data_IF_884658345631
#
_entry.id   IF_884658345631
#
_cell.length_a   1.000
_cell.length_b   1.000
_cell.length_c   1.000
_cell.angle_alpha   90.00
_cell.angle_beta   90.00
_cell.angle_gamma   90.00
#
_symmetry.space_group_name_H-M   'P 1'
#
loop_
_entity.id
_entity.type
_entity.pdbx_description
1 polymer ?
#
# COMPACT_ATOMS: atom_id res chain seq x y z
N UNK A 1 0.06 -31.99 -8.86
CA UNK A 1 -0.73 -31.30 -8.94
C UNK A 1 -1.21 -30.64 -7.42
N UNK A 2 -1.58 -31.13 -7.03
CA UNK A 2 -2.19 -30.67 -5.40
C UNK A 2 -0.64 -30.19 -4.66
N UNK A 3 0.52 -31.13 -4.95
CA UNK A 3 1.52 -30.73 -4.22
C UNK A 3 2.08 -29.92 -4.20
N UNK A 4 2.38 -29.59 -5.62
CA UNK A 4 3.07 -28.38 -6.05
C UNK A 4 2.15 -26.57 -5.79
N UNK A 5 1.00 -26.76 -5.86
CA UNK A 5 0.79 -25.58 -4.99
C UNK A 5 0.22 -25.70 -3.72
N UNK A 6 0.53 -26.15 -2.70
CA UNK A 6 1.10 -26.19 -1.56
C UNK A 6 2.36 -25.48 -1.36
N UNK A 7 2.89 -25.61 -2.09
CA UNK A 7 4.66 -25.36 -2.00
C UNK A 7 4.19 -23.30 -2.21
N UNK A 8 3.69 -23.35 -3.63
CA UNK A 8 3.74 -22.12 -3.46
C UNK A 8 2.74 -20.74 -2.35
N UNK A 9 1.25 -21.76 -1.94
CA UNK A 9 0.24 -21.07 -0.55
C UNK A 9 1.59 -21.33 0.53
N UNK A 10 2.64 -21.77 0.49
CA UNK A 10 3.09 -21.75 2.10
C UNK A 10 4.14 -21.27 1.71
N UNK A 11 4.58 -20.46 0.18
CA UNK A 11 4.98 -19.83 -0.01
C UNK A 11 4.82 -18.26 0.63
N UNK A 12 3.34 -18.18 0.37
CA UNK A 12 2.97 -16.88 0.45
C UNK A 12 2.70 -16.63 1.43
N UNK A 13 2.21 -17.81 2.55
CA UNK A 13 2.04 -17.65 3.99
C UNK A 13 3.23 -17.47 4.89
N UNK A 14 4.18 -18.08 4.71
CA UNK A 14 5.58 -17.69 5.10
C UNK A 14 5.96 -16.18 4.61
N UNK A 15 5.67 -15.37 3.73
CA UNK A 15 5.92 -14.46 3.78
C UNK A 15 4.81 -13.41 4.56
N UNK A 16 3.48 -13.60 4.57
CA UNK A 16 2.65 -13.12 5.35
C UNK A 16 2.99 -13.12 7.18
N UNK A 17 3.47 -14.68 6.96
CA UNK A 17 3.65 -14.36 8.89
C UNK A 17 5.20 -13.71 8.79
N UNK A 18 5.89 -13.27 8.64
CA UNK A 18 6.97 -12.90 8.43
C UNK A 18 6.98 -11.24 8.34
N UNK A 19 5.56 -10.57 6.94
CA UNK A 19 5.61 -9.47 7.39
C UNK A 19 4.37 -9.17 8.85
N UNK A 20 3.63 -9.95 9.50
CA UNK A 20 3.01 -9.89 10.73
C UNK A 20 4.10 -9.82 11.76
N UNK A 21 4.92 -10.65 11.83
CA UNK A 21 6.29 -10.69 12.61
C UNK A 21 7.48 -9.69 12.54
N UNK A 22 7.32 -8.69 11.88
CA UNK A 22 8.36 -7.63 11.85
C UNK A 22 9.06 -7.92 11.10
N UNK A 23 9.57 -9.24 10.45
CA UNK A 23 10.69 -9.80 9.67
C UNK A 23 10.78 -9.29 8.75
N UNK A 24 12.25 -9.28 8.10
CA UNK A 24 12.90 -9.15 7.07
C UNK A 24 12.04 -10.12 6.09
N UNK A 25 11.26 -9.44 5.02
CA UNK A 25 10.13 -10.97 4.10
C UNK A 25 10.65 -11.01 2.69
N UNK A 26 11.06 -9.83 2.19
CA UNK A 26 11.32 -9.84 0.50
C UNK A 26 12.31 -10.26 0.02
N UNK A 27 13.09 -11.18 0.31
CA UNK A 27 13.79 -12.60 -0.01
C UNK A 27 13.22 -13.35 -0.30
N UNK A 28 12.17 -13.76 1.11
CA UNK A 28 11.52 -15.38 0.35
C UNK A 28 9.96 -14.68 -0.84
N UNK A 29 10.11 -13.29 -1.05
CA UNK A 29 9.15 -13.43 -2.16
C UNK A 29 10.07 -13.73 -3.75
N UNK A 30 11.44 -12.99 -3.31
CA UNK A 30 12.31 -13.62 -4.68
C UNK A 30 12.70 -15.02 -4.80
N UNK A 31 12.52 -15.91 -3.67
CA UNK A 31 12.66 -17.59 -3.52
C UNK A 31 11.45 -17.72 -4.06
N UNK A 32 9.98 -17.03 -3.84
CA UNK A 32 8.72 -17.70 -4.42
C UNK A 32 8.75 -17.33 -6.04
N UNK A 33 9.09 -16.26 -6.03
CA UNK A 33 9.11 -15.69 -7.83
C UNK A 33 10.03 -16.96 -8.46
N UNK A 34 11.35 -17.29 -7.94
CA UNK A 34 12.18 -18.19 -8.45
C UNK A 34 11.29 -19.66 -8.72
N UNK A 35 10.13 -20.37 -7.86
CA UNK A 35 9.30 -21.23 -8.03
C UNK A 35 8.61 -20.98 -9.33
N UNK A 36 8.10 -19.79 -9.27
CA UNK A 36 7.23 -19.53 -10.42
C UNK A 36 7.91 -19.64 -11.65
N UNK A 37 9.11 -19.40 -11.76
CA UNK A 37 9.52 -19.34 -12.77
C UNK A 37 10.70 -20.53 -13.24
N UNK A 38 10.89 -21.48 -12.71
CA UNK A 38 11.38 -22.54 -12.18
C UNK A 38 10.04 -23.76 -12.99
N UNK A 39 8.99 -23.46 -12.62
CA UNK A 39 7.67 -24.17 -13.19
C UNK A 39 6.57 -23.62 -14.39
N UNK A 40 7.22 -22.43 -14.48
CA UNK A 40 6.99 -22.04 -15.97
C UNK A 40 5.49 -21.49 -16.01
N UNK A 41 5.41 -21.22 -14.68
CA UNK A 41 3.84 -20.55 -14.91
C UNK A 41 3.48 -18.99 -14.74
N UNK A 42 4.96 -18.24 -14.65
CA UNK A 42 4.49 -16.53 -14.80
C UNK A 42 3.95 -16.51 -16.52
N UNK A 43 4.53 -17.07 -17.65
CA UNK A 43 3.99 -16.69 -18.54
C UNK A 43 2.79 -18.02 -19.60
N UNK A 44 2.33 -18.72 -18.05
CA UNK A 44 1.41 -19.62 -18.71
C UNK A 44 0.16 -19.41 -18.90
N UNK A 45 -0.82 -19.26 -19.99
CA UNK A 45 -1.72 -18.65 -20.15
C UNK A 45 -2.99 -19.85 -19.58
N UNK A 46 -2.94 -20.56 -19.57
CA UNK A 46 -3.68 -22.55 -18.85
C UNK A 46 -3.05 -22.60 -17.27
N UNK A 47 -3.05 -21.45 -17.05
CA UNK A 47 -2.27 -21.58 -15.66
C UNK A 47 -4.00 -22.15 -14.88
N UNK A 48 -3.28 -23.20 -13.91
CA UNK A 48 -4.40 -23.34 -12.54
C UNK A 48 -5.25 -22.14 -11.98
N UNK A 49 -6.61 -22.23 -12.06
CA UNK A 49 -7.23 -21.03 -11.40
C UNK A 49 -6.47 -20.90 -9.49
N UNK A 50 -6.21 -21.47 -8.89
CA UNK A 50 -5.34 -21.57 -7.74
C UNK A 50 -4.09 -20.40 -8.00
N UNK A 51 -3.00 -21.34 -9.03
CA UNK A 51 -1.85 -20.87 -9.20
C UNK A 51 -1.62 -19.31 -9.78
N UNK A 52 -2.63 -19.36 -10.71
CA UNK A 52 -3.42 -17.53 -10.69
C UNK A 52 -3.56 -16.83 -9.55
N UNK A 53 -4.33 -17.15 -9.13
CA UNK A 53 -4.33 -16.57 -8.02
C UNK A 53 -3.56 -16.06 -6.81
N UNK A 54 -2.72 -16.91 -6.76
CA UNK A 54 -1.24 -16.82 -5.81
C UNK A 54 -0.71 -15.92 -6.47
N UNK A 55 -0.67 -16.17 -7.73
CA UNK A 55 0.17 -14.97 -8.87
C UNK A 55 -0.17 -13.57 -8.31
N UNK A 56 -1.50 -13.09 -8.37
CA UNK A 56 -1.40 -12.04 -8.02
C UNK A 56 -1.50 -11.88 -6.67
N UNK A 57 -2.11 -12.94 -5.45
CA UNK A 57 -0.93 -12.18 -4.32
C UNK A 57 0.21 -11.63 -4.08
N UNK A 58 1.39 -12.94 -4.65
CA UNK A 58 2.88 -12.20 -4.81
C UNK A 58 2.90 -11.49 -5.39
N UNK A 59 2.17 -10.66 -6.72
CA UNK A 59 2.31 -9.62 -7.36
C UNK A 59 1.63 -8.64 -6.49
N UNK A 60 0.66 -8.93 -5.72
CA UNK A 60 0.31 -7.32 -4.78
C UNK A 60 1.78 -7.22 -3.37
N UNK A 61 1.85 -8.40 -3.04
CA UNK A 61 3.68 -8.16 -1.92
C UNK A 61 4.64 -7.49 -2.71
N UNK A 62 4.92 -7.80 -4.45
CA UNK A 62 6.04 -7.41 -4.78
C UNK A 62 5.45 -5.77 -4.80
N UNK A 63 4.63 -5.24 -4.82
CA UNK A 63 4.29 -3.43 -5.00
C UNK A 63 5.15 -2.91 -4.06
N UNK A 64 6.59 -1.82 -4.63
CA UNK A 64 7.50 -1.71 -3.56
C UNK A 64 7.31 -0.51 -2.78
N UNK A 65 5.74 0.09 -3.09
CA UNK A 65 5.16 1.53 -2.48
C UNK A 65 4.55 1.44 -1.48
N UNK A 66 3.67 0.02 -1.01
CA UNK A 66 3.35 -0.41 -0.10
C UNK A 66 4.64 -1.22 1.34
N UNK A 67 5.87 -0.90 1.14
CA UNK A 67 6.78 -1.86 1.96
C UNK A 67 7.89 -0.62 2.24
N UNK A 68 7.75 -0.22 3.57
CA UNK A 68 9.41 0.53 4.38
C UNK A 68 10.46 -0.01 4.33
N UNK A 69 11.74 -0.15 4.10
CA UNK A 69 12.62 -0.03 4.16
C UNK A 69 12.96 -1.29 3.31
N UNK A 70 12.19 -1.63 2.08
CA UNK A 70 12.26 -3.01 1.39
C UNK A 70 14.07 -3.00 1.27
N UNK A 71 14.48 -4.37 1.16
CA UNK A 71 15.62 -4.50 1.15
C UNK A 71 15.88 -5.27 -0.11
N UNK A 72 14.84 -6.07 -0.64
CA UNK A 72 14.66 -6.20 -1.98
C UNK A 72 14.45 -5.70 -2.96
N UNK A 73 15.00 -5.41 -4.49
CA UNK A 73 14.56 -4.32 -5.31
C UNK A 73 13.05 -5.32 -5.98
N UNK A 74 11.84 -4.26 -6.61
CA UNK A 74 10.71 -5.21 -6.74
C UNK A 74 11.13 -5.77 -7.92
N UNK A 75 10.28 -7.03 -8.06
CA UNK A 75 10.83 -7.97 -9.13
C UNK A 75 10.00 -7.66 -10.65
N UNK A 76 8.84 -6.38 -10.19
CA UNK A 76 7.61 -6.23 -11.14
C UNK A 76 6.83 -7.32 -11.71
N UNK A 77 6.25 -8.08 -10.62
CA UNK A 77 5.51 -9.45 -10.69
C UNK A 77 4.38 -8.77 -11.38
N UNK A 78 3.66 -7.84 -10.38
CA UNK A 78 2.39 -7.02 -11.25
C UNK A 78 2.19 -6.43 -12.01
N UNK A 79 3.66 -5.84 -12.57
CA UNK A 79 3.05 -5.00 -13.62
C UNK A 79 3.87 -5.78 -15.17
N UNK A 80 4.16 -6.80 -14.72
CA UNK A 80 4.48 -7.91 -15.93
C UNK A 80 3.54 -9.02 -16.28
N UNK A 81 3.23 -9.27 -14.80
CA UNK A 81 2.38 -10.92 -15.43
C UNK A 81 0.96 -10.66 -14.89
N UNK A 82 0.51 -9.56 -13.54
CA UNK A 82 -0.77 -9.62 -13.57
C UNK A 82 -1.94 -8.31 -14.30
N UNK A 83 -1.25 -7.30 -14.56
CA UNK A 83 -1.65 -5.90 -15.22
C UNK A 83 -2.07 -6.15 -16.31
N UNK A 84 -1.64 -6.52 -17.20
CA UNK A 84 -2.29 -7.02 -18.59
C UNK A 84 -3.01 -7.98 -19.15
N UNK A 85 -3.42 -8.85 -18.03
CA UNK A 85 -4.60 -9.49 -18.42
C UNK A 85 -5.41 -8.91 -17.44
N UNK A 86 -5.11 -8.19 -16.36
CA UNK A 86 -6.71 -7.32 -15.05
C UNK A 86 -6.49 -6.07 -15.34
N UNK A 87 -7.71 -5.43 -15.79
CA UNK A 87 -7.87 -4.39 -16.02
C UNK A 87 -9.28 -3.88 -15.47
N UNK A 88 -10.31 -4.27 -14.87
CA UNK A 88 -11.30 -4.07 -14.45
C UNK A 88 -11.53 -5.27 -13.64
N UNK A 89 -12.77 -4.91 -12.17
CA UNK A 89 -13.53 -5.81 -11.51
C UNK A 89 -12.35 -5.55 -10.45
N UNK A 90 -12.87 -5.82 -8.88
CA UNK A 90 -12.33 -6.14 -7.50
C UNK A 90 -11.23 -7.15 -7.59
N UNK A 91 -9.70 -6.81 -7.27
CA UNK A 91 -8.59 -7.93 -6.45
C UNK A 91 -8.94 -8.17 -5.50
N UNK A 92 -9.04 -9.67 -5.35
CA UNK A 92 -9.78 -10.22 -4.15
C UNK A 92 -8.93 -10.54 -3.04
N UNK A 93 -7.60 -10.30 -3.02
CA UNK A 93 -7.00 -10.25 -2.22
C UNK A 93 -6.81 -9.07 -1.36
N UNK A 94 -7.00 -8.11 -2.13
CA UNK A 94 -6.91 -6.51 -1.54
C UNK A 94 -8.65 -5.70 -1.27
N UNK A 95 -9.19 -6.51 -2.21
CA UNK A 95 -10.86 -5.46 -2.21
C UNK A 95 -10.65 -4.41 -3.05
N UNK A 96 -9.13 -3.82 -4.02
CA UNK A 96 -8.96 -2.82 -4.60
C UNK A 96 -9.46 -2.84 -5.81
N UNK A 97 -10.12 -1.84 -6.65
CA UNK A 97 -10.31 -2.24 -7.62
C UNK A 97 -8.97 -2.32 -9.16
N UNK A 98 -8.70 -3.29 -9.73
CA UNK A 98 -7.75 -3.74 -10.60
C UNK A 98 -7.30 -2.58 -10.85
N UNK A 99 -8.50 -1.18 -11.81
CA UNK A 99 -8.08 -0.34 -12.42
C UNK A 99 -7.30 0.44 -11.40
N UNK A 100 -7.34 1.13 -10.57
CA UNK A 100 -6.51 1.39 -9.15
C UNK A 100 -5.54 0.62 -8.84
N UNK A 101 -5.50 -0.10 -8.71
CA UNK A 101 -4.13 -0.68 -8.21
C UNK A 101 -2.87 -1.11 -9.25
N UNK A 102 -3.27 -0.89 -10.72
CA UNK A 102 -2.72 -1.05 -11.98
C UNK A 102 -1.83 0.86 -11.57
N UNK A 103 -2.73 1.59 -11.26
CA UNK A 103 -1.94 2.73 -11.40
C UNK A 103 -1.11 2.93 -9.97
N UNK A 104 -1.71 2.38 -9.18
CA UNK A 104 -0.35 2.42 -7.16
C UNK A 104 0.54 1.50 -7.67
N UNK A 105 0.57 0.52 -8.78
CA UNK A 105 1.53 -0.16 -8.74
C UNK A 105 3.17 0.04 -10.00
N UNK A 106 2.15 1.53 -10.75
CA UNK A 106 3.39 2.26 -11.37
C UNK A 106 3.72 3.64 -10.85
N UNK A 107 3.54 3.74 -9.56
CA UNK A 107 3.52 5.04 -8.90
C UNK A 107 5.24 5.88 -9.03
N UNK A 108 6.30 5.43 -9.88
CA UNK A 108 7.44 5.91 -10.54
C UNK A 108 6.99 6.72 -12.12
N UNK A 109 5.90 6.40 -12.38
CA UNK A 109 5.43 7.30 -13.88
C UNK A 109 5.47 8.28 -13.51
N UNK A 110 5.92 9.79 -14.56
CA UNK A 110 5.72 11.40 -14.31
C UNK A 110 4.88 11.46 -14.46
N UNK A 111 3.44 10.58 -15.07
CA UNK A 111 2.02 11.16 -15.20
C UNK A 111 1.21 10.39 -13.87
N UNK A 112 1.45 10.10 -13.46
CA UNK A 112 1.33 8.96 -12.11
C UNK A 112 -0.36 10.13 -11.45
N UNK A 113 -0.02 11.16 -10.89
CA UNK A 113 -0.59 11.91 -9.91
C UNK A 113 -1.66 12.29 -10.76
N UNK A 114 -1.93 12.67 -12.37
CA UNK A 114 -2.25 12.67 -13.29
C UNK A 114 -3.55 11.80 -13.26
N UNK A 115 -3.11 10.57 -13.13
CA UNK A 115 -4.00 9.63 -13.80
C UNK A 115 -4.45 8.94 -12.92
N UNK A 116 -4.39 9.51 -11.38
CA UNK A 116 -4.84 9.21 -10.12
C UNK A 116 -6.07 10.30 -10.17
N UNK A 117 -5.84 11.65 -10.54
CA UNK A 117 -6.70 12.52 -10.44
C UNK A 117 -8.00 12.11 -11.47
N UNK A 118 -7.53 11.55 -12.60
CA UNK A 118 -8.82 10.96 -13.56
C UNK A 118 -9.21 10.17 -13.29
N UNK A 119 -8.61 9.33 -11.96
CA UNK A 119 -9.35 8.07 -12.21
C UNK A 119 -10.60 8.02 -11.66
N UNK A 120 -11.70 7.31 -12.54
CA UNK A 120 -13.46 7.44 -12.80
C UNK A 120 -13.80 6.77 -11.10
N UNK A 121 -12.88 6.10 -10.49
CA UNK A 121 -13.96 5.22 -9.69
C UNK A 121 -14.57 3.64 -10.32
N UNK A 122 -14.54 3.13 -9.28
CA UNK A 122 -15.60 1.72 -9.55
C UNK A 122 -16.68 1.65 -8.94
N UNK A 123 -17.81 1.09 -9.18
CA UNK A 123 -19.38 1.24 -8.33
C UNK A 123 -18.09 -0.79 -7.55
N UNK A 124 -18.64 -0.05 -5.84
CA UNK A 124 -18.43 -1.08 -4.85
C UNK A 124 -19.66 -1.57 -4.66
N UNK A 125 -19.55 -2.77 -4.11
CA UNK A 125 -20.89 -3.61 -3.54
C UNK A 125 -21.35 -2.64 -1.99
N UNK A 126 -20.21 -2.16 -1.15
CA UNK A 126 -20.64 -1.49 -0.35
C UNK A 126 -19.89 -0.15 -0.25
N UNK A 127 -20.65 0.36 0.95
CA UNK A 127 -20.53 2.06 0.73
C UNK A 127 -19.14 2.33 1.23
N UNK A 128 -18.93 1.54 2.35
CA UNK A 128 -17.03 1.57 3.04
C UNK A 128 -16.22 1.05 1.82
N UNK A 129 -16.31 0.49 1.18
CA UNK A 129 -14.80 0.16 -0.06
C UNK A 129 -14.73 1.39 -0.92
N UNK A 130 -16.44 2.34 -1.83
CA UNK A 130 -15.98 3.64 -2.11
C UNK A 130 -14.93 4.46 -1.43
N UNK A 131 -15.08 4.36 -0.09
CA UNK A 131 -14.79 5.54 0.68
C UNK A 131 -12.99 4.76 0.80
N UNK A 132 -13.01 3.79 1.27
CA UNK A 132 -11.60 2.92 1.22
C UNK A 132 -10.79 3.32 -0.25
N UNK A 133 -11.31 3.06 -1.24
CA UNK A 133 -10.54 2.79 -2.96
C UNK A 133 -10.06 4.52 -2.44
N UNK A 134 -11.31 5.51 -2.68
CA UNK A 134 -10.82 7.15 -2.57
C UNK A 134 -9.56 7.54 -1.27
N UNK A 135 -9.61 6.44 -0.32
CA UNK A 135 -8.35 6.80 0.92
C UNK A 135 -7.00 6.59 0.26
N UNK A 136 -7.37 5.31 -0.98
CA UNK A 136 -6.05 4.56 -1.36
C UNK A 136 -5.98 5.34 -3.00
N UNK A 137 -6.68 6.25 -3.39
CA UNK A 137 -6.10 6.62 -4.35
C UNK A 137 -5.75 8.43 -4.22
N UNK A 138 -6.38 8.82 -2.84
CA UNK A 138 -5.90 10.21 -2.60
C UNK A 138 -4.08 10.32 -2.27
N UNK A 139 -3.95 9.49 -1.21
CA UNK A 139 -2.92 8.68 -0.67
C UNK A 139 -1.66 8.01 -1.72
N UNK A 140 -2.35 7.42 -2.51
CA UNK A 140 -1.63 7.36 -4.41
C UNK A 140 -0.63 8.76 -4.68
N UNK A 141 -1.98 9.98 -4.73
CA UNK A 141 -1.46 10.95 -5.01
C UNK A 141 -0.23 11.87 -3.80
N UNK A 142 -0.80 11.66 -3.18
CA UNK A 142 0.32 12.08 -1.69
C UNK A 142 1.51 12.11 -1.84
N UNK A 143 1.79 10.11 -2.25
CA UNK A 143 2.85 9.55 -2.27
C UNK A 143 3.44 9.86 -3.53
N UNK A 144 2.92 9.79 -4.52
CA UNK A 144 3.97 10.32 -6.06
C UNK A 144 4.48 11.83 -5.62
N UNK A 145 3.97 12.55 -4.61
CA UNK A 145 4.53 13.81 -4.47
C UNK A 145 5.61 13.27 -3.66
N UNK A 146 5.83 12.99 -2.84
CA UNK A 146 6.99 12.40 -1.91
C UNK A 146 8.01 11.81 -2.78
N UNK A 147 7.26 10.90 -3.65
CA UNK A 147 8.28 10.31 -4.62
C UNK A 147 9.07 11.37 -5.85
N UNK A 148 8.35 12.24 -6.22
CA UNK A 148 8.69 13.52 -7.27
C UNK A 148 9.52 14.15 -6.56
N UNK A 149 9.69 14.69 -5.57
CA UNK A 149 10.34 15.75 -4.88
C UNK A 149 11.79 15.24 -4.73
N UNK A 150 12.58 14.18 -5.37
CA UNK A 150 14.05 13.47 -5.38
C UNK A 150 14.45 14.61 -6.15
N UNK A 151 15.67 15.07 -5.89
CA UNK A 151 16.42 16.08 -6.78
C UNK A 151 16.29 15.97 -8.30
N UNK A 152 16.14 15.04 -9.26
CA UNK A 152 16.79 14.24 -10.70
C UNK A 152 15.52 14.63 -11.62
N UNK A 153 14.38 15.20 -11.43
CA UNK A 153 13.62 15.67 -12.32
C UNK A 153 12.69 16.67 -12.50
N UNK A 154 13.32 17.99 -12.51
CA UNK A 154 13.15 19.41 -12.97
C UNK A 154 12.41 19.67 -14.04
N UNK A 155 11.39 18.80 -15.06
CA UNK A 155 10.41 19.31 -15.89
C UNK A 155 9.33 19.57 -15.60
N UNK A 156 8.49 20.43 -15.01
CA UNK A 156 7.19 21.22 -14.47
C UNK A 156 6.18 21.12 -15.56
N UNK A 157 5.20 20.28 -15.70
CA UNK A 157 4.11 20.92 -16.80
C UNK A 157 2.72 21.57 -15.47
N UNK A 158 2.83 22.78 -16.15
CA UNK A 158 2.13 23.57 -15.54
C UNK A 158 0.15 22.79 -15.24
N UNK A 159 0.49 22.37 -13.91
CA UNK A 159 -1.38 21.78 -13.21
C UNK A 159 -1.81 22.63 -12.20
N UNK A 160 -2.72 23.30 -11.89
CA UNK A 160 -3.80 23.55 -10.96
C UNK A 160 -3.79 22.11 -10.05
N UNK A 161 -2.96 22.39 -9.06
CA UNK A 161 -2.87 20.89 -8.21
C UNK A 161 -3.38 21.13 -7.32
N UNK A 162 -4.41 20.40 -6.58
CA UNK A 162 -4.89 20.42 -5.17
C UNK A 162 -3.85 20.72 -4.07
N UNK A 163 -4.15 21.38 -3.27
CA UNK A 163 -3.06 21.42 -2.42
C UNK A 163 -2.83 19.58 -1.29
N UNK A 164 -1.62 19.29 -0.89
CA UNK A 164 -1.27 18.45 -0.48
C UNK A 164 -2.20 18.44 1.07
N UNK A 165 -2.63 19.90 1.96
CA UNK A 165 -3.37 19.76 3.03
C UNK A 165 -4.96 19.39 2.33
N UNK A 166 -5.38 19.38 1.42
CA UNK A 166 -6.72 19.52 0.88
C UNK A 166 -6.56 17.59 0.70
N UNK A 167 -5.75 17.48 -0.07
CA UNK A 167 -5.63 15.80 -0.03
C UNK A 167 -5.91 14.89 1.40
N UNK A 168 -4.88 15.45 2.06
CA UNK A 168 -4.82 14.64 3.27
C UNK A 168 -6.13 14.86 4.16
N UNK A 169 -6.67 15.80 4.20
CA UNK A 169 -7.59 16.25 4.63
C UNK A 169 -9.07 15.30 4.28
N UNK A 170 -9.01 15.44 3.16
CA UNK A 170 -9.55 13.80 2.55
C UNK A 170 -9.41 12.49 2.64
N UNK A 171 -8.18 12.46 2.76
CA UNK A 171 -8.13 11.02 3.27
C UNK A 171 -8.17 11.08 4.80
N UNK A 172 -8.51 11.72 5.56
CA UNK A 172 -8.99 11.81 7.03
C UNK A 172 -10.14 11.33 7.07
N UNK A 173 -10.90 12.09 6.19
CA UNK A 173 -12.43 12.43 5.47
C UNK A 173 -12.98 10.92 5.46
N UNK A 174 -12.34 10.65 4.55
CA UNK A 174 -13.15 8.74 3.65
C UNK A 174 -12.66 7.91 5.11
N UNK A 175 -11.29 7.90 5.95
CA UNK A 175 -10.72 6.77 7.01
C UNK A 175 -12.00 7.38 8.25
N UNK A 176 -12.36 8.33 8.32
CA UNK A 176 -13.65 8.67 9.46
C UNK A 176 -14.85 8.06 8.67
N UNK A 177 -15.01 8.60 7.58
CA UNK A 177 -16.60 7.31 7.10
C UNK A 177 -16.37 5.95 6.73
N UNK A 178 -15.32 5.51 6.95
CA UNK A 178 -14.97 3.51 7.07
C UNK A 178 -15.62 3.46 8.60
N UNK A 179 -14.52 4.11 9.50
CA UNK A 179 -14.87 3.77 11.12
C UNK A 179 -16.03 4.28 11.12
N UNK A 180 -16.73 5.28 10.98
CA UNK A 180 -17.93 5.70 11.40
C UNK A 180 -19.16 5.13 10.75
N UNK A 181 -18.91 4.24 9.89
CA UNK A 181 -19.72 3.04 8.98
C UNK A 181 -20.05 1.84 9.91
N UNK A 182 -19.22 1.42 10.65
CA UNK A 182 -19.33 0.61 12.15
C UNK A 182 -19.66 -0.54 12.07
N UNK A 183 -20.88 -1.08 11.44
CA UNK A 183 -21.50 -2.25 11.00
C UNK A 183 -21.99 -2.53 10.17
N UNK A 184 -21.05 -3.18 9.13
CA UNK A 184 -21.78 -3.84 7.91
C UNK A 184 -20.75 -5.21 8.22
N UNK A 185 -21.08 -5.87 7.54
CA UNK A 185 -20.11 -7.40 8.26
C UNK A 185 -18.34 -7.32 6.91
N UNK A 186 -18.03 -6.67 6.85
CA UNK A 186 -17.05 -6.72 5.94
C UNK A 186 -15.77 -7.89 6.26
N UNK A 187 -15.64 -8.59 5.75
CA UNK A 187 -14.35 -9.65 5.54
C UNK A 187 -13.41 -9.32 6.24
N UNK A 188 -12.74 -9.68 7.33
CA UNK A 188 -12.00 -9.67 8.27
C UNK A 188 -10.55 -8.73 8.50
N UNK A 189 -10.31 -8.13 7.01
CA UNK A 189 -9.21 -7.34 6.62
C UNK A 189 -8.80 -5.71 6.70
N UNK A 190 -10.28 -5.30 6.57
CA UNK A 190 -10.53 -3.70 6.31
C UNK A 190 -9.57 -2.80 7.09
N UNK A 191 -9.38 -3.35 8.06
CA UNK A 191 -8.69 -2.49 9.42
C UNK A 191 -7.01 -2.20 8.96
N UNK A 192 -6.70 -3.01 8.34
CA UNK A 192 -5.99 -3.36 7.95
C UNK A 192 -5.58 -2.67 6.71
N UNK A 193 -6.06 -2.83 5.57
CA UNK A 193 -6.37 -2.01 4.28
C UNK A 193 -6.20 -0.73 4.37
N UNK A 194 -6.75 0.33 5.82
CA UNK A 194 -6.73 1.43 6.05
C UNK A 194 -4.89 1.92 6.29
N UNK A 195 -4.08 1.26 6.43
CA UNK A 195 -2.69 1.51 6.96
C UNK A 195 -2.58 2.09 5.81
N UNK A 196 -2.15 1.86 4.81
CA UNK A 196 -1.35 2.35 3.85
C UNK A 196 -1.89 4.09 3.79
N UNK A 197 -3.25 4.50 3.90
CA UNK A 197 -3.39 6.00 3.56
C UNK A 197 -3.78 6.74 4.56
N UNK A 198 -3.67 6.02 5.61
CA UNK A 198 -3.50 6.41 6.80
C UNK A 198 -1.71 7.23 7.67
N UNK A 199 -1.02 6.02 7.20
CA UNK A 199 0.38 6.27 7.10
C UNK A 199 0.82 7.59 6.21
N UNK A 200 0.44 7.39 4.81
CA UNK A 200 0.92 8.33 4.29
C UNK A 200 0.42 9.87 4.94
N UNK A 201 -1.02 9.88 4.73
CA UNK A 201 -1.65 11.25 5.54
C UNK A 201 -1.10 11.94 6.44
N UNK A 202 -0.48 10.07 7.45
CA UNK A 202 0.04 10.84 9.04
C UNK A 202 1.35 11.44 8.71
N UNK A 203 2.40 10.59 7.96
CA UNK A 203 3.47 11.27 8.00
C UNK A 203 3.49 12.52 7.22
N UNK A 204 2.60 13.08 6.77
CA UNK A 204 2.27 14.50 6.37
C UNK A 204 1.47 15.44 6.78
N UNK A 205 1.58 15.33 7.95
CA UNK A 205 0.76 15.87 8.79
C UNK A 205 1.74 17.35 9.62
N UNK A 206 0.53 18.56 9.85
CA UNK A 206 1.85 20.17 9.72
C UNK A 206 1.50 20.18 11.46
N UNK A 207 0.10 19.98 11.81
CA UNK A 207 -0.41 20.89 12.94
C UNK A 207 -1.03 19.93 14.26
N UNK A 208 -1.29 19.83 14.96
CA UNK A 208 -1.43 19.58 16.32
C UNK A 208 -2.75 19.09 15.74
N UNK A 209 -3.68 19.31 15.72
CA UNK A 209 -4.85 18.73 15.33
C UNK A 209 -4.80 17.35 14.38
N UNK A 210 -4.20 17.66 13.21
CA UNK A 210 -3.95 16.28 12.48
C UNK A 210 -3.26 15.47 13.03
N UNK A 211 -2.15 15.64 13.61
CA UNK A 211 -1.48 14.69 14.45
C UNK A 211 -2.31 14.17 15.79
N UNK A 212 -3.40 14.59 16.11
CA UNK A 212 -4.31 14.03 17.01
C UNK A 212 -5.22 13.20 16.09
N UNK A 213 -5.83 13.38 14.71
CA UNK A 213 -6.73 12.62 14.02
C UNK A 213 -6.06 11.28 13.78
N UNK A 214 -4.70 11.53 13.20
CA UNK A 214 -3.60 10.65 13.01
C UNK A 214 -3.95 9.36 14.25
N UNK A 215 -3.35 9.80 15.19
CA UNK A 215 -3.45 8.91 16.69
C UNK A 215 -4.92 8.50 17.39
N UNK A 216 -5.77 8.92 16.90
CA UNK A 216 -7.25 8.33 16.93
C UNK A 216 -7.69 7.28 16.14
N UNK A 217 -7.06 7.70 14.84
CA UNK A 217 -7.51 6.89 13.55
C UNK A 217 -6.72 5.45 13.89
N UNK A 218 -5.28 5.26 14.02
CA UNK A 218 -4.65 4.48 14.75
C UNK A 218 -5.19 3.50 16.30
N UNK A 219 -5.35 4.71 16.94
CA UNK A 219 -6.15 3.77 18.13
C UNK A 219 -7.36 3.12 18.24
N UNK A 220 -7.67 3.66 16.95
CA UNK A 220 -9.61 2.78 16.75
C UNK A 220 -9.17 1.88 15.86
N UNK A 221 -8.12 1.63 15.39
CA UNK A 221 -7.68 0.38 14.14
C UNK A 221 -6.80 -0.92 15.88
N UNK A 222 -6.14 -0.84 16.62
CA UNK A 222 -5.29 -1.27 17.23
C UNK A 222 -6.84 -1.91 18.41
N UNK A 223 -7.37 -0.93 18.50
CA UNK A 223 -9.10 -1.83 19.56
C UNK A 223 -10.06 -3.04 18.59
N UNK A 224 -9.28 -3.14 17.36
CA UNK A 224 -10.00 -4.10 16.89
C UNK A 224 -8.37 -5.18 16.48
N UNK A 225 -7.51 -4.98 16.55
CA UNK A 225 -6.23 -5.81 16.16
C UNK A 225 -5.12 -6.44 16.84
N UNK A 226 -4.36 -7.12 16.41
CA UNK A 226 -3.02 -7.17 17.56
C UNK A 226 -2.24 -6.22 17.78
N UNK A 227 -1.55 -5.95 19.20
CA UNK A 227 -1.59 -4.46 19.35
C UNK A 227 -0.42 -4.09 18.87
N UNK A 228 0.28 -4.84 17.92
CA UNK A 228 2.20 -4.73 17.81
C UNK A 228 2.19 -3.50 16.81
N UNK A 229 2.07 -4.22 15.47
CA UNK A 229 2.42 -3.70 14.14
C UNK A 229 2.47 -2.10 13.91
N UNK A 230 0.80 -1.73 14.57
CA UNK A 230 0.28 -0.49 13.99
C UNK A 230 0.73 0.70 15.06
N UNK A 231 1.29 -0.12 16.14
CA UNK A 231 1.82 1.02 17.51
C UNK A 231 3.32 1.36 17.26
N UNK A 232 3.60 0.38 16.52
CA UNK A 232 5.25 0.38 16.06
C UNK A 232 5.16 1.49 14.71
N UNK A 233 4.42 1.46 13.49
CA UNK A 233 3.69 2.35 12.68
C UNK A 233 3.44 4.07 13.44
N UNK A 234 2.85 3.72 14.39
CA UNK A 234 2.45 5.11 15.00
C UNK A 234 3.55 5.70 15.23
N UNK A 235 4.28 5.11 15.69
CA UNK A 235 5.65 5.35 16.43
C UNK A 235 7.10 6.16 15.43
N UNK A 236 6.73 5.73 14.47
CA UNK A 236 7.51 6.19 13.34
C UNK A 236 7.05 7.25 12.67
N UNK A 237 5.61 7.33 13.01
CA UNK A 237 4.94 8.72 12.09
C UNK A 237 4.84 9.70 13.27
N UNK A 238 5.06 9.44 14.71
CA UNK A 238 5.68 10.38 16.13
C UNK A 238 6.83 10.97 15.39
N UNK A 239 8.12 10.29 15.01
CA UNK A 239 9.22 10.14 15.05
C UNK A 239 9.81 11.44 14.25
N UNK A 240 8.72 11.00 12.88
CA UNK A 240 8.96 12.60 11.56
C UNK A 240 8.55 13.40 11.97
N UNK A 241 6.86 13.35 12.89
CA UNK A 241 6.47 15.05 13.22
C UNK A 241 7.60 15.61 13.79
N UNK A 242 8.46 15.08 15.24
CA UNK A 242 9.07 15.29 15.77
C UNK A 242 10.79 15.91 15.24
N UNK A 243 11.46 15.30 14.05
CA UNK A 243 12.02 15.27 13.59
C UNK A 243 12.06 16.38 12.59
N UNK A 244 11.03 15.90 10.90
CA UNK A 244 10.71 16.40 9.68
C UNK A 244 10.34 17.58 9.90
N UNK A 245 9.87 18.82 11.19
CA UNK A 245 9.60 20.19 11.20
C UNK A 245 10.55 21.23 10.27
N UNK A 246 9.36 21.81 9.11
CA UNK A 246 9.85 22.20 7.72
C UNK A 246 10.49 21.80 6.71
N UNK A 247 10.59 20.12 6.73
CA UNK A 247 11.15 19.72 5.83
C UNK A 247 9.69 18.97 4.54
N UNK A 248 10.19 19.38 3.38
CA UNK A 248 9.02 18.44 2.36
C UNK A 248 8.87 17.51 2.10
N UNK A 249 7.76 17.05 1.36
CA UNK A 249 7.28 15.94 1.38
C UNK A 249 8.08 14.49 1.45
N UNK A 250 9.10 14.64 0.53
CA UNK A 250 10.33 13.44 0.28
C UNK A 250 10.79 13.21 1.54
N UNK A 251 11.56 14.45 2.30
CA UNK A 251 12.43 13.87 3.33
C UNK A 251 11.11 13.57 4.43
N UNK A 252 10.05 13.54 4.77
CA UNK A 252 8.90 13.51 5.52
C UNK A 252 9.32 11.14 5.25
N UNK A 253 9.23 11.03 4.05
CA UNK A 253 9.38 9.61 3.81
C UNK A 253 10.51 9.09 3.82
N UNK A 254 11.52 9.77 3.35
CA UNK A 254 12.79 9.17 4.03
C UNK A 254 13.27 8.58 5.06
N UNK A 255 12.56 9.77 6.37
CA UNK A 255 12.96 9.69 7.70
C UNK A 255 12.33 8.24 8.03
N UNK A 256 10.95 8.32 7.63
CA UNK A 256 10.25 7.30 7.87
C UNK A 256 10.68 6.06 7.58
N UNK A 257 11.20 5.67 6.20
CA UNK A 257 12.01 4.62 5.99
C UNK A 257 13.00 4.24 6.61
N UNK A 258 14.39 5.23 7.26
CA UNK A 258 15.43 5.55 7.97
C UNK A 258 14.73 4.72 8.89
N UNK A 259 13.62 5.23 9.77
CA UNK A 259 13.28 4.77 11.02
C UNK A 259 13.16 3.36 11.11
N UNK A 260 12.43 2.93 10.08
CA UNK A 260 12.32 1.58 9.60
C UNK A 260 13.35 0.28 9.57
N UNK A 261 14.47 0.95 8.78
CA UNK A 261 15.63 0.43 8.79
C UNK A 261 16.55 0.57 10.51
N UNK A 262 16.32 1.41 11.37
CA UNK A 262 16.85 1.33 12.59
C UNK A 262 16.14 0.17 13.30
N UNK A 263 14.90 -0.65 13.08
CA UNK A 263 14.25 -1.26 13.49
C UNK A 263 15.14 -3.16 13.18
N UNK A 264 15.71 -2.67 11.79
CA UNK A 264 16.03 -3.82 11.22
C UNK A 264 14.89 -4.85 10.51
N UNK A 265 13.58 -3.91 10.32
CA UNK A 265 12.58 -4.82 9.76
C UNK A 265 11.99 -4.22 8.64
N UNK A 266 11.12 -5.12 7.47
CA UNK A 266 10.53 -4.37 6.41
C UNK A 266 8.96 -4.03 7.14
N UNK A 267 8.50 -3.21 6.43
CA UNK A 267 7.20 -2.95 7.36
C UNK A 267 5.83 -3.00 6.02
N UNK A 268 5.01 -3.80 5.26
CA UNK A 268 4.52 -3.88 5.22
C UNK A 268 3.05 -3.17 5.44
N UNK A 269 2.53 -2.31 4.21
CA UNK A 269 1.34 -1.15 4.99
C UNK A 269 -0.06 -1.43 4.24
N UNK A 270 0.25 -2.86 3.80
CA UNK A 270 -1.34 -3.30 3.18
C UNK A 270 -1.20 -5.14 3.46
#
# INVERSE_FOLDING_TARGET
MLCQDVTLATGVLLCSVSINSLYIWSPLLKGLHGVLQARELLNDPQRPPVANHLLEAVGLLDIPFFTLNRITPSLEIWKSYVQPHKHSGIEQVSGIPYSLMNLLANMDSTTIEQDLLQWPGELGDEFAQIHLWEAFRLAGILHSRCLADHPQDQTTPLRVNVSTEILRMKVFASIQAIIGIGTFNFRLSLARAILYPLFIAGILTENAQEQQLTRVAFQYIMQKGQEGTEQIILDIVAKVWKNGKGGNEASKLMMATEATGELNAEIHLY
#
